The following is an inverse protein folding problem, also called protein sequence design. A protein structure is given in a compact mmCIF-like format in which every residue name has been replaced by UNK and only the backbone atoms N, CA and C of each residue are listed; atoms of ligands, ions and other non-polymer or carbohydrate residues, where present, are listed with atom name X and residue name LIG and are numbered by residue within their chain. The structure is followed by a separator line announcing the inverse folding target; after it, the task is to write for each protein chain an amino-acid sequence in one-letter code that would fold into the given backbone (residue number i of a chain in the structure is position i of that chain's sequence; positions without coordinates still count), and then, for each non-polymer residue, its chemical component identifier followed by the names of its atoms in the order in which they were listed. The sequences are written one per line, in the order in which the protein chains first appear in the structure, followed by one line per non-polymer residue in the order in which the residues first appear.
data_IF_853201825914
#
_entry.id   IF_853201825914
#
_cell.length_a   1.000
_cell.length_b   1.000
_cell.length_c   1.000
_cell.angle_alpha   90.00
_cell.angle_beta   90.00
_cell.angle_gamma   90.00
#
_symmetry.space_group_name_H-M   'P 1'
#
loop_
_entity.id
_entity.type
_entity.pdbx_description
1 polymer ?
#
# COMPACT_ATOMS: atom_id res chain seq x y z
N UNK A 1 -19.77 13.44 2.51
CA UNK A 1 -18.78 13.31 3.41
C UNK A 1 -18.54 13.84 4.39
N UNK A 2 -18.48 13.86 5.93
CA UNK A 2 -18.90 14.61 7.26
C UNK A 2 -17.24 14.78 7.18
N UNK A 3 -17.11 15.40 7.24
CA UNK A 3 -15.23 16.56 7.27
C UNK A 3 -15.24 16.55 8.86
N UNK A 4 -16.06 16.45 9.69
CA UNK A 4 -16.42 16.19 11.42
C UNK A 4 -15.22 14.99 11.80
N UNK A 5 -15.99 13.94 11.28
CA UNK A 5 -15.21 12.74 11.87
C UNK A 5 -13.82 12.80 11.72
N UNK A 6 -12.89 13.47 10.84
CA UNK A 6 -11.60 13.38 10.47
C UNK A 6 -11.08 14.25 11.55
N UNK A 7 -11.44 15.40 11.51
CA UNK A 7 -11.51 16.55 12.32
C UNK A 7 -11.60 15.78 14.09
N UNK A 8 -12.21 15.14 14.63
CA UNK A 8 -12.28 14.45 15.98
C UNK A 8 -11.19 13.14 15.47
N UNK A 9 -10.91 12.83 14.81
CA UNK A 9 -10.06 11.67 15.03
C UNK A 9 -8.50 12.40 14.94
N UNK A 10 -8.74 13.20 14.01
CA UNK A 10 -6.89 14.08 14.01
C UNK A 10 -6.88 14.53 15.69
N UNK A 11 -7.99 15.57 16.51
CA UNK A 11 -8.04 16.05 17.96
C UNK A 11 -7.23 14.68 18.45
N UNK A 12 -8.40 13.57 18.75
CA UNK A 12 -8.10 12.54 19.51
C UNK A 12 -6.93 11.93 19.45
N UNK A 13 -6.21 11.94 17.82
CA UNK A 13 -4.44 11.21 17.99
C UNK A 13 -3.48 12.45 18.32
N UNK A 14 -4.20 13.66 18.55
CA UNK A 14 -3.44 14.72 19.07
C UNK A 14 -3.38 15.19 20.60
N UNK A 15 -4.61 14.71 21.36
CA UNK A 15 -4.77 14.53 22.74
C UNK A 15 -3.98 13.49 23.18
N UNK A 16 -3.93 12.45 22.65
CA UNK A 16 -3.10 11.35 22.86
C UNK A 16 -1.28 11.75 23.23
N UNK A 17 -0.81 12.42 21.51
CA UNK A 17 0.36 12.61 21.64
C UNK A 17 0.78 13.70 22.78
N UNK A 18 -0.04 14.20 22.88
CA UNK A 18 0.35 15.39 24.38
C UNK A 18 0.06 14.60 25.49
N UNK A 19 -0.77 13.90 25.39
CA UNK A 19 -0.70 12.65 26.85
C UNK A 19 0.32 12.11 27.12
N UNK A 20 1.50 11.71 26.27
CA UNK A 20 2.30 11.11 26.15
C UNK A 20 3.72 11.93 26.37
N UNK A 21 3.58 13.10 25.66
CA UNK A 21 4.67 14.08 26.28
C UNK A 21 4.61 14.55 27.70
N UNK A 22 3.59 14.48 27.95
CA UNK A 22 3.28 14.83 29.60
C UNK A 22 3.64 13.91 30.46
N UNK A 23 3.02 12.27 30.03
CA UNK A 23 4.57 11.52 31.08
C UNK A 23 5.72 11.40 30.82
N UNK A 24 6.06 11.53 29.66
CA UNK A 24 8.12 11.41 29.21
C UNK A 24 8.26 12.57 30.14
N UNK A 25 7.76 13.52 30.34
CA UNK A 25 8.02 14.88 31.14
C UNK A 25 7.91 14.44 32.73
N UNK A 26 6.66 14.34 32.96
CA UNK A 26 6.74 13.22 34.28
C UNK A 26 8.09 12.58 34.79
N UNK A 27 8.29 11.97 33.76
CA UNK A 27 8.97 10.93 34.22
C UNK A 27 10.94 10.96 34.44
N UNK A 28 10.51 12.72 34.44
CA UNK A 28 12.08 13.25 33.76
C UNK A 28 12.67 13.36 32.66
N UNK A 29 12.09 13.41 31.70
CA UNK A 29 12.73 13.81 30.34
C UNK A 29 12.44 15.32 30.79
N UNK A 30 13.57 16.03 29.91
CA UNK A 30 13.64 16.92 29.34
C UNK A 30 13.07 17.57 28.10
N UNK A 31 12.35 18.22 28.26
CA UNK A 31 11.67 19.17 26.79
C UNK A 31 12.41 19.05 25.58
N UNK A 32 13.26 19.23 25.50
CA UNK A 32 14.41 19.59 24.72
C UNK A 32 15.10 18.59 24.50
N UNK A 33 14.94 17.21 25.05
CA UNK A 33 14.83 15.22 24.63
C UNK A 33 13.78 15.46 23.67
N UNK A 34 12.76 15.44 24.67
CA UNK A 34 11.38 15.13 23.71
C UNK A 34 11.40 15.54 22.36
N UNK A 35 11.63 16.72 22.45
CA UNK A 35 11.62 17.72 20.77
C UNK A 35 13.04 17.30 20.21
N UNK A 36 13.58 16.79 20.42
CA UNK A 36 14.75 15.26 19.37
C UNK A 36 14.15 14.38 19.65
N UNK A 37 13.46 13.89 19.98
CA UNK A 37 12.90 12.42 19.89
C UNK A 37 12.03 12.28 18.94
N UNK A 38 11.07 13.22 18.95
CA UNK A 38 9.93 13.75 17.51
C UNK A 38 10.79 14.71 16.85
N UNK A 39 12.03 14.73 16.45
CA UNK A 39 12.80 14.92 15.14
C UNK A 39 12.63 16.21 15.08
N UNK A 40 12.83 17.18 15.86
CA UNK A 40 12.28 18.57 15.95
C UNK A 40 14.15 19.36 16.36
N UNK A 41 14.41 20.62 15.59
CA UNK A 41 15.51 21.04 15.72
C UNK A 41 15.44 22.02 17.13
N UNK A 42 14.06 22.72 17.43
CA UNK A 42 14.15 23.58 17.93
C UNK A 42 13.56 22.99 19.57
N UNK A 43 14.04 24.06 20.31
CA UNK A 43 13.75 23.49 22.00
C UNK A 43 12.09 24.36 21.90
N UNK A 44 11.80 24.81 20.94
CA UNK A 44 10.33 25.74 21.16
C UNK A 44 9.08 25.02 21.06
N UNK A 45 8.61 23.57 20.24
CA UNK A 45 8.46 23.16 19.50
C UNK A 45 7.13 22.39 20.68
N UNK A 46 7.89 21.84 21.43
CA UNK A 46 7.06 21.05 22.63
C UNK A 46 6.57 21.77 23.41
N UNK A 47 7.29 22.93 23.85
CA UNK A 47 6.62 24.29 24.95
C UNK A 47 5.98 24.95 24.35
N UNK A 48 5.42 24.82 23.15
CA UNK A 48 4.50 25.55 22.65
C UNK A 48 3.37 24.77 22.36
N UNK A 49 3.36 23.67 22.14
CA UNK A 49 2.06 22.30 22.33
C UNK A 49 1.70 22.30 24.03
N UNK A 50 2.65 22.80 24.84
CA UNK A 50 2.09 22.31 26.39
C UNK A 50 1.33 23.97 26.89
N UNK A 51 1.25 24.58 26.04
CA UNK A 51 0.81 25.93 26.56
C UNK A 51 -0.67 26.09 25.82
N UNK A 52 -2.01 26.16 27.32
CA UNK A 52 -3.09 26.29 27.14
C UNK A 52 -3.52 26.76 25.77
N UNK A 53 -2.95 27.82 25.55
CA UNK A 53 -3.54 29.04 24.25
C UNK A 53 -2.93 28.55 23.29
N UNK A 54 -2.26 27.82 22.82
CA UNK A 54 -1.29 27.27 21.39
C UNK A 54 -2.78 27.33 20.87
N UNK A 55 -2.78 28.06 19.88
CA UNK A 55 -3.77 27.58 17.91
C UNK A 55 -2.78 27.21 16.99
N UNK A 56 -1.21 26.51 17.64
CA UNK A 56 -0.78 25.87 16.54
C UNK A 56 -0.37 24.77 16.90
N UNK A 57 -1.62 23.86 16.50
CA UNK A 57 -1.93 22.53 16.74
C UNK A 57 -1.20 21.66 15.08
N UNK A 58 -0.68 22.36 14.23
CA UNK A 58 -0.57 22.47 13.00
C UNK A 58 0.75 21.38 12.34
N UNK A 59 0.89 20.18 13.12
CA UNK A 59 1.91 19.69 12.65
C UNK A 59 0.83 18.48 11.26
N UNK A 60 1.75 18.91 10.13
CA UNK A 60 1.72 17.75 9.20
C UNK A 60 1.20 17.00 9.28
N UNK A 61 0.33 16.37 8.32
CA UNK A 61 -0.09 14.48 8.77
C UNK A 61 1.17 13.76 8.72
N UNK A 62 2.03 13.92 7.93
CA UNK A 62 3.59 13.12 8.11
C UNK A 62 3.98 12.73 9.45
N UNK A 63 4.04 14.09 9.78
CA UNK A 63 4.46 14.87 11.31
C UNK A 63 3.58 14.00 12.40
N UNK A 64 2.89 13.77 12.60
CA UNK A 64 2.09 13.28 12.98
C UNK A 64 2.31 11.74 13.38
N UNK A 65 2.12 10.70 12.00
CA UNK A 65 2.51 9.51 11.93
C UNK A 65 3.43 9.03 12.54
N UNK A 66 4.76 10.22 12.79
CA UNK A 66 5.92 10.08 13.00
C UNK A 66 6.11 10.45 14.74
N UNK A 67 5.38 11.14 15.04
CA UNK A 67 5.11 11.06 16.91
C UNK A 67 4.79 10.11 17.04
N UNK A 68 3.34 9.88 16.19
CA UNK A 68 2.47 8.65 16.92
C UNK A 68 3.66 7.12 17.15
N UNK A 69 4.54 7.01 16.14
CA UNK A 69 5.10 5.87 15.75
C UNK A 69 6.45 6.32 17.22
N UNK A 70 7.20 7.03 16.98
CA UNK A 70 8.30 7.30 17.86
C UNK A 70 7.98 7.37 19.03
N UNK A 71 6.25 8.07 19.79
CA UNK A 71 5.66 7.44 21.32
C UNK A 71 4.96 6.21 21.30
N UNK A 72 5.12 5.22 20.83
CA UNK A 72 4.86 3.94 20.72
C UNK A 72 2.82 3.93 20.77
N UNK A 73 2.46 5.02 20.45
CA UNK A 73 1.11 4.98 19.89
C UNK A 73 0.17 4.19 18.68
N UNK A 74 -0.61 3.45 18.82
CA UNK A 74 -1.27 2.67 17.81
C UNK A 74 -2.24 3.71 17.23
N UNK A 75 -2.05 3.99 15.54
CA UNK A 75 -2.42 4.90 15.12
C UNK A 75 -4.19 4.22 14.56
N UNK A 76 -4.38 3.25 14.86
CA UNK A 76 -5.79 2.46 14.84
C UNK A 76 -6.04 2.94 16.07
N UNK A 77 -5.74 3.33 16.64
CA UNK A 77 -7.13 3.70 17.94
C UNK A 77 -7.47 5.25 17.88
N UNK A 78 -7.20 5.82 16.77
CA UNK A 78 -7.46 7.35 16.34
C UNK A 78 -7.68 7.71 14.92
N UNK A 79 -8.03 6.94 14.24
CA UNK A 79 -8.24 6.17 13.58
C UNK A 79 -10.08 6.43 13.06
N UNK A 80 -10.96 7.47 12.71
CA UNK A 80 -12.36 7.28 12.03
C UNK A 80 -12.68 5.60 12.16
N UNK A 81 -14.13 5.16 12.59
CA UNK A 81 -14.27 3.51 12.65
C UNK A 81 -14.89 3.85 11.69
N UNK A 82 -15.44 4.41 10.43
CA UNK A 82 -15.47 4.56 9.18
C UNK A 82 -14.49 4.70 8.66
N UNK A 83 -12.79 4.57 8.86
CA UNK A 83 -11.91 4.62 7.72
C UNK A 83 -10.90 3.63 8.83
N UNK A 84 -11.44 2.68 8.84
CA UNK A 84 -10.88 1.57 9.23
C UNK A 84 -10.14 1.42 8.05
N UNK A 85 -9.21 1.81 7.97
CA UNK A 85 -7.66 1.23 7.53
C UNK A 85 -7.99 -0.15 7.69
N UNK A 86 -8.96 -1.19 7.29
CA UNK A 86 -8.79 -2.57 7.16
C UNK A 86 -7.65 -2.40 6.22
N UNK A 87 -6.42 -2.38 7.58
CA UNK A 87 -4.97 -3.33 7.08
C UNK A 87 -5.97 -4.72 6.22
N UNK A 88 -5.69 -4.75 5.20
CA UNK A 88 -5.75 -5.88 4.37
C UNK A 88 -5.45 -7.13 5.34
N UNK A 89 -6.05 -7.67 5.78
CA UNK A 89 -6.01 -8.67 6.82
C UNK A 89 -4.83 -9.51 6.34
N UNK A 90 -3.55 -9.19 7.05
CA UNK A 90 -2.16 -9.39 6.80
C UNK A 90 -2.17 -10.90 6.04
N UNK A 91 -2.21 -10.85 4.42
CA UNK A 91 -2.68 -12.31 4.53
C UNK A 91 -2.80 -13.21 5.14
N UNK A 92 -4.34 -13.59 5.67
CA UNK A 92 -4.42 -14.46 6.43
C UNK A 92 -3.54 -15.26 7.27
N UNK A 93 -3.41 -14.84 8.27
CA UNK A 93 -2.01 -14.91 9.51
C UNK A 93 -1.33 -15.39 9.04
N UNK A 94 0.41 -14.92 8.84
CA UNK A 94 1.28 -15.26 8.31
C UNK A 94 1.28 -16.68 9.34
N UNK A 95 1.05 -17.82 8.34
CA UNK A 95 1.31 -18.77 10.02
C UNK A 95 2.56 -19.03 9.67
N UNK A 96 3.10 -18.79 10.88
CA UNK A 96 4.33 -18.85 11.59
C UNK A 96 5.28 -19.68 10.79
N UNK A 97 6.18 -18.51 10.06
CA UNK A 97 6.87 -20.23 8.94
C UNK A 97 7.27 -21.26 9.30
N UNK A 98 6.88 -22.13 8.72
CA UNK A 98 7.03 -23.28 9.03
C UNK A 98 8.33 -23.35 9.67
N UNK A 99 8.85 -24.80 9.42
CA UNK A 99 10.15 -25.56 10.13
C UNK A 99 10.90 -25.52 8.85
N UNK A 100 10.47 -25.42 7.68
CA UNK A 100 11.23 -24.83 6.48
C UNK A 100 11.35 -23.41 5.86
N UNK A 101 11.07 -22.48 6.78
CA UNK A 101 11.24 -20.95 6.19
C UNK A 101 9.87 -21.02 5.44
N UNK A 102 9.10 -21.44 5.01
CA UNK A 102 8.13 -21.24 4.14
C UNK A 102 6.55 -20.63 4.54
N UNK A 103 5.86 -19.73 4.18
CA UNK A 103 4.56 -19.38 4.21
C UNK A 103 3.51 -19.42 3.42
N UNK A 104 2.21 -20.01 4.07
CA UNK A 104 1.53 -20.25 3.05
C UNK A 104 0.71 -18.62 2.24
N UNK A 105 0.81 -18.55 1.54
CA UNK A 105 -0.41 -17.08 0.85
C UNK A 105 -1.39 -17.80 -0.06
N UNK A 106 -2.37 -16.85 -0.39
CA UNK A 106 -3.69 -17.19 -0.90
C UNK A 106 -3.56 -16.61 -2.05
N UNK A 107 -4.18 -17.43 -3.13
CA UNK A 107 -3.33 -16.85 -4.79
C UNK A 107 -5.29 -16.88 -5.25
N UNK A 108 -5.62 -15.53 -5.88
CA UNK A 108 -6.36 -15.20 -6.27
C UNK A 108 -6.95 -15.35 -7.96
N UNK A 109 -8.18 -15.65 -8.45
CA UNK A 109 -8.11 -15.36 -9.82
C UNK A 109 -7.84 -13.52 -9.93
N UNK A 110 -7.63 -14.04 -11.31
CA UNK A 110 -7.62 -13.10 -12.44
C UNK A 110 -8.30 -13.15 -13.19
N UNK A 111 -10.06 -13.02 -12.29
CA UNK A 111 -11.22 -12.78 -12.80
C UNK A 111 -12.25 -11.60 -12.94
N UNK A 112 -12.79 -11.22 -14.03
CA UNK A 112 -14.23 -10.53 -13.80
C UNK A 112 -13.78 -9.16 -14.31
N UNK A 113 -14.52 -8.74 -15.28
CA UNK A 113 -14.90 -7.53 -15.72
C UNK A 113 -16.09 -6.41 -14.62
N UNK A 114 -15.82 -6.52 -13.55
CA UNK A 114 -16.45 -6.26 -12.75
C UNK A 114 -15.82 -4.94 -12.08
N UNK A 115 -16.45 -3.69 -11.43
CA UNK A 115 -16.43 -2.60 -11.37
C UNK A 115 -15.58 -1.96 -9.46
N UNK A 116 -15.95 -3.18 -9.12
CA UNK A 116 -14.75 -3.56 -7.93
C UNK A 116 -14.30 -5.46 -7.77
N UNK A 117 -12.90 -4.78 -7.99
CA UNK A 117 -11.97 -5.88 -7.58
C UNK A 117 -11.57 -5.80 -6.41
N UNK A 118 -12.46 -6.25 -5.49
CA UNK A 118 -12.00 -6.25 -4.06
C UNK A 118 -11.64 -7.88 -3.86
N UNK A 119 -10.04 -8.01 -3.76
CA UNK A 119 -9.85 -9.28 -2.99
C UNK A 119 -10.23 -9.78 -1.83
N UNK A 120 -10.87 -9.10 -0.96
CA UNK A 120 -11.42 -9.65 0.56
C UNK A 120 -12.69 -9.24 -0.29
N UNK A 121 -13.54 -9.69 -1.07
CA UNK A 121 -14.38 -10.34 -1.07
C UNK A 121 -14.74 -11.55 -2.33
N UNK A 122 -13.40 -12.11 -2.51
CA UNK A 122 -13.40 -13.01 -3.66
C UNK A 122 -12.83 -14.45 -2.62
N UNK A 123 -13.38 -15.64 -2.68
CA UNK A 123 -12.71 -16.44 -1.92
C UNK A 123 -11.34 -16.97 -2.91
N UNK A 124 -10.43 -17.12 -2.14
CA UNK A 124 -8.90 -17.76 -2.69
C UNK A 124 -9.03 -18.72 -3.80
N UNK A 125 -8.47 -18.97 -4.24
CA UNK A 125 -8.41 -20.24 -6.03
C UNK A 125 -8.02 -21.07 -5.02
N UNK A 126 -6.60 -20.79 -4.66
CA UNK A 126 -5.75 -21.91 -4.22
C UNK A 126 -4.78 -21.20 -2.92
N UNK A 127 -4.18 -22.04 -2.08
CA UNK A 127 -3.14 -21.23 -1.20
C UNK A 127 -1.57 -22.00 -2.10
N UNK A 128 -0.23 -21.51 -2.03
CA UNK A 128 0.63 -21.54 -2.40
C UNK A 128 1.99 -21.34 -1.01
N UNK A 129 3.17 -22.33 -1.29
CA UNK A 129 4.08 -21.99 -0.19
C UNK A 129 4.91 -21.51 -0.36
N UNK A 130 5.21 -20.44 -0.14
CA UNK A 130 6.74 -19.39 -0.82
C UNK A 130 7.53 -19.32 0.64
N UNK A 131 8.59 -19.32 0.21
CA UNK A 131 10.03 -18.70 1.05
C UNK A 131 9.36 -17.30 1.84
N UNK A 132 9.60 -17.23 2.95
CA UNK A 132 8.94 -16.09 3.87
C UNK A 132 9.59 -14.79 2.62
N UNK A 133 11.08 -14.64 2.49
CA UNK A 133 11.49 -13.23 1.79
C UNK A 133 10.63 -13.04 0.96
N UNK A 134 9.79 -14.05 0.03
CA UNK A 134 8.71 -13.72 -1.35
C UNK A 134 7.17 -13.07 -0.70
N UNK A 135 6.87 -13.82 0.72
CA UNK A 135 6.05 -13.47 1.09
C UNK A 135 5.17 -11.97 1.67
N UNK A 136 7.08 -11.35 2.06
CA UNK A 136 7.00 -10.19 3.12
C UNK A 136 6.96 -9.63 1.34
N UNK A 137 6.88 -9.44 0.23
CA UNK A 137 7.36 -8.80 -0.72
C UNK A 137 6.37 -8.38 -1.27
N UNK A 138 5.22 -9.09 -1.17
CA UNK A 138 3.42 -8.98 -1.99
C UNK A 138 2.24 -8.77 -1.06
N UNK A 139 1.53 -8.18 -1.30
CA UNK A 139 0.20 -7.86 -0.30
C UNK A 139 -0.54 -8.95 -0.91
N UNK A 140 -0.57 -9.60 -2.32
CA UNK A 140 -1.56 -10.41 -3.06
C UNK A 140 -0.41 -11.59 -3.58
N UNK A 141 -0.95 -12.73 -3.98
CA UNK A 141 -1.13 -13.65 -5.00
C UNK A 141 -2.24 -13.69 -6.20
N UNK A 142 -1.57 -13.70 -7.52
CA UNK A 142 -2.85 -13.87 -8.58
C UNK A 142 -2.41 -15.04 -9.38
N UNK A 143 -3.17 -15.47 -9.51
CA UNK A 143 -2.89 -16.45 -11.30
C UNK A 143 -3.28 -16.13 -12.54
N UNK A 144 -1.77 -16.35 -13.24
CA UNK A 144 -2.30 -15.41 -14.67
C UNK A 144 -3.07 -16.14 -15.36
N UNK A 145 -3.98 -15.96 -16.18
CA UNK A 145 -4.50 -16.53 -17.36
C UNK A 145 -4.39 -15.68 -18.74
N UNK A 146 -4.30 -16.74 -19.70
CA UNK A 146 -4.18 -16.00 -21.04
C UNK A 146 -2.53 -15.81 -21.54
N UNK A 147 -2.59 -15.12 -22.85
CA UNK A 147 -1.09 -15.25 -22.85
C UNK A 147 -0.70 -14.22 -23.68
N UNK A 148 -0.66 -12.96 -22.97
CA UNK A 148 -0.21 -11.47 -23.21
C UNK A 148 0.88 -11.20 -22.75
N UNK A 149 0.98 -11.64 -22.00
CA UNK A 149 2.72 -11.65 -21.45
C UNK A 149 3.64 -12.76 -21.45
N UNK A 150 3.19 -13.95 -22.25
CA UNK A 150 4.01 -14.96 -22.68
C UNK A 150 5.13 -14.69 -23.29
N UNK A 151 6.07 -15.20 -22.76
CA UNK A 151 7.87 -14.73 -22.69
C UNK A 151 8.01 -14.79 -21.64
N UNK A 152 7.24 -13.85 -20.85
CA UNK A 152 7.68 -13.43 -19.63
C UNK A 152 7.17 -13.69 -18.35
N UNK A 153 5.94 -13.93 -18.55
CA UNK A 153 4.75 -14.40 -17.95
C UNK A 153 4.23 -15.63 -18.55
N UNK A 154 4.07 -16.86 -18.12
CA UNK A 154 2.73 -18.27 -19.20
C UNK A 154 1.82 -17.99 -18.21
N UNK A 155 1.02 -18.66 -19.03
CA UNK A 155 -0.63 -18.49 -18.25
C UNK A 155 -0.55 -19.81 -17.44
N UNK A 156 -1.28 -20.12 -16.42
CA UNK A 156 -1.19 -20.52 -15.14
C UNK A 156 0.23 -20.48 -14.08
N UNK A 157 0.94 -19.08 -14.43
CA UNK A 157 1.71 -18.83 -13.31
C UNK A 157 1.36 -17.79 -12.57
N UNK A 158 1.81 -17.91 -11.05
CA UNK A 158 1.40 -17.07 -10.27
C UNK A 158 2.52 -15.88 -10.14
N UNK A 159 1.17 -14.96 -9.83
CA UNK A 159 2.12 -13.30 -9.37
C UNK A 159 2.12 -12.91 -8.28
N UNK A 160 3.22 -12.44 -7.64
CA UNK A 160 3.22 -11.79 -5.80
C UNK A 160 3.07 -10.11 -6.91
N UNK A 161 2.29 -9.49 -6.07
CA UNK A 161 1.51 -8.02 -6.30
C UNK A 161 1.82 -7.28 -5.09
N UNK A 162 2.39 -6.12 -4.80
CA UNK A 162 2.79 -5.17 -3.92
C UNK A 162 1.45 -4.11 -4.30
N UNK A 163 0.98 -3.53 -3.54
CA UNK A 163 -0.41 -2.52 -3.74
C UNK A 163 -0.55 -1.32 -3.02
N UNK A 164 0.81 -1.54 -2.62
CA UNK A 164 0.61 -0.66 -1.49
C UNK A 164 2.00 0.21 -1.29
N UNK A 165 1.90 1.65 -1.04
CA UNK A 165 3.47 2.13 -1.01
C UNK A 165 4.78 1.13 -1.67
N UNK A 166 4.26 1.05 -2.95
CA UNK A 166 5.45 0.94 -4.09
C UNK A 166 5.20 2.30 -5.33
N UNK A 167 7.08 2.13 -4.85
CA UNK A 167 7.21 3.47 -6.36
C UNK A 167 6.63 2.40 -8.01
N UNK A 168 6.11 4.20 -8.76
CA UNK A 168 6.10 3.62 -9.71
C UNK A 168 7.38 3.51 -10.61
N UNK A 169 7.70 2.54 -11.40
CA UNK A 169 8.85 2.83 -12.42
C UNK A 169 8.26 1.96 -13.79
N UNK A 170 8.98 3.02 -14.49
CA UNK A 170 8.53 3.12 -16.07
C UNK A 170 9.11 1.28 -16.47
N UNK A 171 8.20 0.83 -17.43
CA UNK A 171 9.00 -0.38 -17.90
C UNK A 171 8.61 -1.65 -17.37
N UNK A 172 8.17 -1.81 -15.94
CA UNK A 172 8.13 -2.61 -14.88
C UNK A 172 6.56 -3.16 -14.87
N UNK A 173 6.43 -4.41 -14.68
CA UNK A 173 4.83 -5.45 -14.64
C UNK A 173 3.92 -4.67 -13.83
N UNK A 174 2.81 -4.77 -13.94
CA UNK A 174 2.13 -4.11 -13.40
C UNK A 174 0.35 -4.89 -13.40
N UNK A 175 -0.35 -5.13 -11.95
CA UNK A 175 -1.92 -5.50 -12.05
C UNK A 175 -1.94 -3.82 -12.31
N UNK A 176 -2.89 -4.31 -14.20
CA UNK A 176 -3.72 -2.92 -14.13
C UNK A 176 -5.03 -2.82 -14.41
N UNK A 177 -6.08 -2.19 -13.95
CA UNK A 177 -7.75 -2.20 -14.43
C UNK A 177 -7.90 -1.28 -15.74
N UNK A 178 -8.02 -2.40 -16.82
CA UNK A 178 -7.81 -1.77 -17.75
C UNK A 178 -10.07 -1.67 -18.70
N UNK A 179 -10.42 -0.27 -19.46
CA UNK A 179 -10.81 0.01 -19.29
C UNK A 179 -11.94 -1.31 -20.53
N UNK A 180 -12.33 -2.12 -20.04
CA UNK A 180 -13.18 -3.55 -21.12
C UNK A 180 -12.99 -4.46 -21.16
N UNK A 181 -11.45 -4.40 -20.72
CA UNK A 181 -10.79 -5.88 -20.25
C UNK A 181 -10.86 -6.61 -19.12
N UNK A 182 -10.99 -5.15 -17.63
CA UNK A 182 -10.90 -5.49 -16.33
C UNK A 182 -9.49 -6.03 -16.00
N UNK A 183 -8.86 -6.73 -14.76
CA UNK A 183 -7.89 -6.71 -14.45
C UNK A 183 -7.24 -7.53 -15.42
N UNK A 184 -5.83 -6.97 -15.72
CA UNK A 184 -4.81 -7.90 -16.90
C UNK A 184 -3.42 -7.64 -15.95
N UNK A 185 -2.64 -8.48 -16.51
CA UNK A 185 -1.67 -8.06 -15.90
C UNK A 185 -0.76 -7.53 -17.13
N UNK A 186 0.19 -6.55 -17.47
CA UNK A 186 0.67 -5.93 -18.16
C UNK A 186 2.38 -5.13 -17.55
N UNK A 187 3.10 -4.55 -19.04
CA UNK A 187 3.97 -3.45 -18.68
C UNK A 187 3.44 -2.30 -18.77
N UNK A 188 4.01 -1.73 -17.69
CA UNK A 188 3.23 -0.21 -18.06
C UNK A 188 4.41 0.93 -18.45
N UNK A 189 4.55 1.80 -19.71
CA UNK A 189 5.70 2.54 -19.55
C UNK A 189 5.29 3.96 -19.79
N UNK A 190 5.70 4.67 -19.30
CA UNK A 190 4.91 5.92 -19.15
C UNK A 190 6.13 7.21 -20.47
N UNK A 191 5.42 7.12 -21.25
CA UNK A 191 5.59 8.78 -22.39
C UNK A 191 5.76 9.80 -21.76
N UNK A 192 6.61 10.26 -20.91
CA UNK A 192 6.72 11.44 -20.29
C UNK A 192 6.14 12.87 -21.61
N UNK A 193 6.49 12.48 -22.79
CA UNK A 193 6.41 13.48 -23.95
C UNK A 193 5.20 13.54 -23.95
N UNK A 194 4.06 12.61 -24.05
CA UNK A 194 2.97 12.84 -24.87
C UNK A 194 1.86 12.72 -23.40
N UNK A 195 2.48 12.63 -22.18
CA UNK A 195 1.51 12.59 -20.95
C UNK A 195 0.93 11.30 -21.13
N UNK A 196 1.38 9.87 -21.43
CA UNK A 196 0.44 8.70 -21.81
C UNK A 196 1.29 7.59 -21.02
N UNK A 197 0.13 6.66 -20.53
CA UNK A 197 1.13 5.39 -20.23
C UNK A 197 0.72 4.70 -21.43
N UNK A 198 1.58 3.71 -21.73
CA UNK A 198 2.02 2.70 -22.76
C UNK A 198 2.03 1.38 -21.88
N UNK A 199 0.26 0.75 -21.99
CA UNK A 199 -0.36 -0.68 -21.88
C UNK A 199 0.45 -1.63 -23.01
N UNK A 200 1.93 -2.39 -22.33
CA UNK A 200 2.39 -3.21 -23.32
C UNK A 200 1.78 -4.58 -22.68
N UNK A 201 1.76 -5.69 -23.64
CA UNK A 201 1.88 -7.04 -23.56
C UNK A 201 3.27 -7.67 -23.98
N UNK A 202 4.14 -8.20 -23.14
CA UNK A 202 5.37 -8.81 -23.38
C UNK A 202 4.94 -9.81 -24.28
N UNK A 203 3.70 -10.48 -24.84
CA UNK A 203 3.96 -11.50 -26.13
C UNK A 203 3.79 -10.77 -27.28
N UNK A 204 4.84 -11.34 -28.73
CA UNK A 204 5.47 -10.78 -29.49
C UNK A 204 4.52 -10.27 -30.69
N UNK A 205 3.09 -11.13 -30.55
CA UNK A 205 1.89 -11.28 -31.72
C UNK A 205 1.28 -9.68 -31.12
N UNK A 206 2.19 -8.62 -31.93
CA UNK A 206 1.15 -7.39 -31.77
C UNK A 206 -0.41 -7.11 -32.65
N UNK A 207 -0.03 -8.17 -32.97
CA UNK A 207 -1.85 -8.24 -34.22
C UNK A 207 -2.98 -8.73 -32.88
N UNK A 208 -2.38 -9.49 -32.24
CA UNK A 208 -3.30 -10.14 -31.38
C UNK A 208 -3.24 -9.60 -29.83
N UNK A 209 -2.19 -9.04 -29.38
CA UNK A 209 -1.93 -8.03 -28.26
C UNK A 209 -1.30 -6.55 -28.44
N UNK A 210 -2.33 -5.62 -29.23
CA UNK A 210 -1.66 -4.59 -29.64
C UNK A 210 -0.97 -3.51 -28.21
N UNK A 211 -0.34 -2.75 -28.00
CA UNK A 211 -0.39 -1.65 -27.01
C UNK A 211 -1.24 -1.06 -27.45
N UNK A 212 -1.56 -0.24 -25.86
CA UNK A 212 -2.35 1.11 -25.87
C UNK A 212 -2.07 1.76 -25.49
N UNK A 213 -2.37 3.12 -25.72
CA UNK A 213 -1.89 4.65 -25.09
C UNK A 213 -3.24 4.55 -24.46
N UNK A 214 -2.65 5.30 -22.95
CA UNK A 214 -3.94 5.82 -22.49
C UNK A 214 -3.39 7.25 -21.54
N UNK A 215 -4.46 8.15 -21.40
CA UNK A 215 -4.02 9.32 -20.91
C UNK A 215 -3.73 9.03 -19.12
N UNK A 216 -2.40 9.72 -18.65
CA UNK A 216 -2.11 9.70 -17.43
C UNK A 216 -3.24 10.64 -16.74
N UNK A 217 -3.93 11.51 -16.69
CA UNK A 217 -5.15 12.02 -16.30
C UNK A 217 -6.04 11.52 -16.06
N UNK A 218 -6.45 10.70 -17.21
CA UNK A 218 -7.95 9.99 -17.22
C UNK A 218 -7.81 8.76 -16.67
N UNK A 219 -6.78 8.02 -16.83
CA UNK A 219 -6.35 6.73 -16.29
C UNK A 219 -6.06 6.40 -15.04
N UNK A 220 -5.57 7.77 -14.17
CA UNK A 220 -4.80 7.44 -13.36
C UNK A 220 -4.60 6.71 -11.96
N UNK A 221 -5.82 5.68 -11.81
CA UNK A 221 -6.00 4.59 -11.11
C UNK A 221 -6.31 3.01 -11.49
N UNK A 222 -5.42 3.37 -12.82
CA UNK A 222 -5.78 2.08 -13.46
C UNK A 222 -4.59 0.99 -12.70
N UNK A 223 -3.33 1.32 -12.41
CA UNK A 223 -2.69 0.71 -11.91
C UNK A 223 -2.86 0.30 -10.19
N UNK A 224 -3.29 -1.02 -10.17
CA UNK A 224 -3.32 -1.85 -8.85
C UNK A 224 -2.28 -1.98 -8.18
N UNK A 225 -1.39 -2.48 -8.82
CA UNK A 225 0.05 -2.88 -7.71
C UNK A 225 0.85 -3.08 -8.33
N UNK A 226 2.62 -3.47 -8.54
CA UNK A 226 2.94 -3.59 -9.22
C UNK A 226 3.85 -5.26 -8.93
N UNK A 227 4.22 -6.21 -10.29
CA UNK A 227 4.39 -7.22 -9.85
C UNK A 227 5.65 -7.45 -9.06
N UNK A 228 6.09 -8.39 -8.38
CA UNK A 228 7.53 -8.15 -7.34
C UNK A 228 8.21 -9.43 -7.82
N UNK A 229 7.28 -11.02 -7.82
CA UNK A 229 7.94 -11.84 -8.38
C UNK A 229 6.50 -12.71 -9.05
N UNK A 230 7.20 -13.66 -9.61
CA UNK A 230 6.96 -14.85 -10.92
C UNK A 230 7.03 -16.44 -10.30
N UNK A 231 5.93 -16.99 -10.15
CA UNK A 231 6.40 -18.49 -10.21
C UNK A 231 5.65 -19.24 -11.39
N UNK A 232 6.50 -19.66 -11.61
CA UNK A 232 5.96 -20.54 -12.98
C UNK A 232 6.25 -21.68 -13.56
N UNK A 233 6.03 -22.57 -14.16
CA UNK A 233 7.25 -23.83 -14.41
C UNK A 233 7.56 -23.72 -16.10
N UNK A 234 8.17 -24.38 -16.19
CA UNK A 234 9.27 -24.07 -17.16
C UNK A 234 8.64 -24.65 -18.80
#
# INVERSE_FOLDING_TARGET
MDTNIYEESAQRAWDAILGKVKELEASGMKRAEISRLLGHTGRSAVTNWLKESSTSRNASFPDMLRYIDVLGLDIQDYLPKSATIRRPAPNAPVERADADGSVAIHVYALAGAGPAFDLEENDPLATIRVPLEYAMQCDSALLVKGDSMAWTIKSGGVVGVIRRNFDFVSGEVYAVRLPYEGLSIKRVIVDAASGEYIIRSDNPDKEKYPDRRLSITEYADIILGRVVWVWQAL
#
